data_IF_843209383383
#
_entry.id   IF_843209383383
#
_cell.length_a   1.000
_cell.length_b   1.000
_cell.length_c   1.000
_cell.angle_alpha   90.00
_cell.angle_beta   90.00
_cell.angle_gamma   90.00
#
_symmetry.space_group_name_H-M   'P 1'
#
loop_
_entity.id
_entity.type
_entity.pdbx_description
1 polymer ?
#
# COMPACT_ATOMS: atom_id res chain seq x y z
N UNK A 1 13.88 36.09 -7.74
CA UNK A 1 14.88 36.60 -6.91
C UNK A 1 14.45 36.17 -5.41
N UNK A 2 14.97 34.77 -5.21
CA UNK A 2 14.50 34.56 -3.98
C UNK A 2 14.99 35.25 -2.46
N UNK A 3 14.10 35.66 -1.59
CA UNK A 3 14.34 36.60 -0.52
C UNK A 3 15.53 35.80 0.08
N UNK A 4 16.92 35.75 0.41
CA UNK A 4 17.58 35.06 1.29
C UNK A 4 17.15 35.45 2.59
N UNK A 5 16.82 34.80 3.67
CA UNK A 5 16.67 34.89 4.85
C UNK A 5 17.74 34.11 5.22
N UNK A 6 18.83 35.62 6.14
CA UNK A 6 20.11 35.24 6.58
C UNK A 6 20.39 34.69 7.78
N UNK A 7 19.08 33.42 7.91
CA UNK A 7 19.11 32.43 9.57
C UNK A 7 20.14 31.58 8.94
N UNK A 8 20.73 30.71 9.75
CA UNK A 8 21.37 29.18 9.69
C UNK A 8 20.26 28.24 9.26
N UNK A 9 20.70 27.26 8.86
CA UNK A 9 20.01 26.25 8.86
C UNK A 9 18.53 25.62 9.57
N UNK A 10 17.77 25.87 9.20
CA UNK A 10 16.92 24.74 10.03
C UNK A 10 17.16 23.32 9.98
N UNK A 11 18.10 22.34 11.02
CA UNK A 11 18.15 21.42 10.99
C UNK A 11 16.67 20.40 11.74
N UNK A 12 15.89 21.48 11.92
CA UNK A 12 14.86 20.26 12.71
C UNK A 12 13.59 20.20 11.44
N UNK A 13 13.15 21.58 10.64
CA UNK A 13 13.02 21.54 9.66
C UNK A 13 13.47 20.46 8.65
N UNK A 14 14.34 20.47 8.22
CA UNK A 14 15.42 19.47 7.61
C UNK A 14 15.03 18.03 7.92
N UNK A 15 15.00 17.83 9.09
CA UNK A 15 14.82 16.56 9.88
C UNK A 15 13.34 16.34 9.69
N UNK A 16 13.00 16.64 9.61
CA UNK A 16 11.08 16.80 9.48
C UNK A 16 10.44 16.53 8.01
N UNK A 17 11.24 16.95 6.90
CA UNK A 17 11.29 17.45 5.95
C UNK A 17 11.95 15.57 5.27
N UNK A 18 12.84 15.29 6.24
CA UNK A 18 13.38 13.87 5.44
C UNK A 18 12.53 13.12 5.97
N UNK A 19 11.95 12.86 6.88
CA UNK A 19 11.26 11.74 8.00
C UNK A 19 9.72 11.78 6.89
N UNK A 20 9.26 13.13 6.48
CA UNK A 20 8.03 13.32 5.48
C UNK A 20 8.30 12.78 4.07
N UNK A 21 9.85 12.67 3.90
CA UNK A 21 10.23 11.63 2.00
C UNK A 21 10.10 10.32 2.75
N UNK A 22 10.55 9.76 3.79
CA UNK A 22 10.70 8.52 4.27
C UNK A 22 9.03 7.80 4.85
N UNK A 23 8.49 8.37 5.55
CA UNK A 23 6.79 8.33 6.43
C UNK A 23 6.13 9.66 6.19
N UNK A 24 5.60 9.40 4.87
CA UNK A 24 4.91 10.64 4.86
C UNK A 24 3.32 10.95 5.89
N UNK A 25 2.78 9.49 6.27
CA UNK A 25 1.90 9.10 7.07
C UNK A 25 1.89 9.77 8.12
N UNK A 26 3.08 9.69 8.63
CA UNK A 26 4.09 10.39 9.89
C UNK A 26 3.98 11.52 10.33
N UNK A 27 3.96 12.40 9.17
CA UNK A 27 3.93 14.06 9.65
C UNK A 27 2.20 14.56 8.94
N UNK A 28 2.19 15.13 10.40
CA UNK A 28 0.62 16.07 10.71
C UNK A 28 0.86 17.43 11.17
N UNK A 29 0.12 17.80 9.97
CA UNK A 29 0.11 19.66 10.14
C UNK A 29 1.49 20.57 10.46
N UNK A 30 2.60 19.73 9.75
CA UNK A 30 4.10 19.83 9.82
C UNK A 30 4.85 19.33 11.01
N UNK A 31 4.04 18.70 12.03
CA UNK A 31 4.80 18.48 13.11
C UNK A 31 4.62 16.29 13.06
N UNK A 32 5.63 15.97 13.71
CA UNK A 32 6.10 14.57 13.59
C UNK A 32 4.48 13.78 14.74
N UNK A 33 3.53 13.04 13.89
CA UNK A 33 3.10 12.35 15.26
C UNK A 33 3.81 10.96 15.63
N UNK A 34 4.41 11.17 16.92
CA UNK A 34 5.35 9.58 17.13
C UNK A 34 4.42 8.33 17.52
N UNK A 35 2.71 8.83 17.86
CA UNK A 35 2.18 7.50 17.92
C UNK A 35 2.33 7.01 16.25
N UNK A 36 1.95 7.58 14.94
CA UNK A 36 2.16 6.73 13.78
C UNK A 36 3.43 6.69 13.60
N UNK A 37 4.50 7.20 14.34
CA UNK A 37 5.61 6.53 14.00
C UNK A 37 6.28 5.33 14.19
N UNK A 38 5.55 5.69 16.04
CA UNK A 38 5.83 4.05 16.36
C UNK A 38 5.17 3.04 15.78
N UNK A 39 4.30 3.20 15.03
CA UNK A 39 2.95 1.89 14.36
C UNK A 39 3.66 1.80 13.19
N UNK A 40 4.53 2.75 12.64
CA UNK A 40 5.10 2.27 10.92
C UNK A 40 6.72 1.44 11.89
N UNK A 41 7.03 1.86 12.91
CA UNK A 41 8.19 1.40 13.06
C UNK A 41 7.77 -0.18 13.80
N UNK A 42 6.71 -0.48 13.85
CA UNK A 42 5.88 -2.08 14.55
C UNK A 42 5.36 -1.94 15.44
N UNK A 43 5.46 -0.88 16.61
CA UNK A 43 4.66 -0.62 18.13
C UNK A 43 3.30 -0.89 17.88
N UNK A 44 2.80 -1.65 18.87
CA UNK A 44 1.29 -1.65 18.73
C UNK A 44 0.99 -0.23 19.96
N UNK A 45 0.28 0.90 19.53
CA UNK A 45 -0.41 2.06 20.40
C UNK A 45 -1.89 1.77 20.71
N UNK A 46 -2.27 2.26 22.00
CA UNK A 46 -3.87 2.53 22.13
C UNK A 46 -3.83 4.15 21.98
N UNK A 47 -5.04 4.00 20.41
CA UNK A 47 -4.92 6.18 20.16
C UNK A 47 -6.04 6.26 20.50
N UNK A 48 -6.33 7.40 21.44
CA UNK A 48 -8.11 7.21 21.87
C UNK A 48 -8.34 8.75 21.15
N UNK A 49 -7.32 9.70 20.64
CA UNK A 49 -7.94 10.95 20.03
C UNK A 49 -8.25 11.08 18.81
N UNK A 50 -9.35 11.34 17.93
CA UNK A 50 -9.97 11.49 16.78
C UNK A 50 -8.78 12.68 16.29
N UNK A 51 -7.91 12.38 15.63
CA UNK A 51 -7.61 13.46 14.05
C UNK A 51 -8.40 12.54 12.81
N UNK A 52 -8.79 13.35 12.04
CA UNK A 52 -9.60 13.16 10.71
C UNK A 52 -8.32 12.19 9.69
N UNK A 53 -9.28 10.90 10.05
CA UNK A 53 -8.42 9.88 9.23
C UNK A 53 -9.21 8.61 8.92
N UNK A 54 -8.46 8.57 7.60
CA UNK A 54 -9.25 7.50 6.49
C UNK A 54 -8.95 5.77 7.41
N UNK A 55 -9.75 5.63 8.57
CA UNK A 55 -10.18 3.96 8.46
C UNK A 55 -10.87 3.21 8.39
N UNK A 56 -10.38 1.85 8.17
CA UNK A 56 -11.45 0.68 7.92
C UNK A 56 -10.81 -0.20 8.60
N UNK A 57 -11.83 -1.16 8.40
CA UNK A 57 -11.34 -2.69 9.17
C UNK A 57 -10.07 -3.58 8.90
N UNK A 58 -9.44 -4.00 9.29
CA UNK A 58 -8.15 -4.54 8.53
C UNK A 58 -6.76 -3.65 8.42
N UNK A 59 -7.18 -2.24 8.48
CA UNK A 59 -6.37 -1.22 8.03
C UNK A 59 -4.88 -1.52 8.82
N UNK A 60 -4.71 -2.01 9.61
CA UNK A 60 -3.67 -2.65 10.81
C UNK A 60 -2.58 -3.96 9.92
N UNK A 61 -3.61 -5.05 9.64
CA UNK A 61 -3.45 -5.85 8.98
C UNK A 61 -2.53 -5.58 7.59
N UNK A 62 -3.26 -5.01 6.67
CA UNK A 62 -3.13 -4.35 5.56
C UNK A 62 -1.31 -3.75 5.70
N UNK A 63 -1.60 -3.27 6.57
CA UNK A 63 -0.20 -2.38 7.11
C UNK A 63 1.17 -3.23 7.21
N UNK A 64 1.07 -4.01 8.71
CA UNK A 64 1.77 -5.42 8.64
C UNK A 64 1.77 -5.99 7.38
N UNK A 65 1.33 -5.93 6.68
CA UNK A 65 1.48 -7.30 5.09
C UNK A 65 2.24 -6.40 4.22
N UNK A 66 2.21 -5.41 4.15
CA UNK A 66 3.41 -4.52 3.51
C UNK A 66 4.96 -4.79 4.05
N UNK A 67 4.86 -4.49 5.50
CA UNK A 67 6.00 -4.75 5.84
C UNK A 67 6.48 -6.10 6.21
N UNK A 68 5.92 -6.86 6.43
CA UNK A 68 6.49 -8.23 6.38
C UNK A 68 7.68 -8.82 5.21
N UNK A 69 8.45 -9.10 5.32
CA UNK A 69 9.61 -9.79 3.99
C UNK A 69 9.14 -11.07 3.26
N UNK A 70 9.48 -11.09 1.99
CA UNK A 70 8.56 -12.99 1.51
C UNK A 70 9.74 -13.40 1.35
N UNK A 71 9.52 -14.63 1.23
CA UNK A 71 10.24 -15.50 1.84
C UNK A 71 10.54 -16.14 0.30
N UNK A 72 9.74 -16.02 -0.32
CA UNK A 72 9.70 -15.97 -1.88
C UNK A 72 11.35 -15.99 -2.61
N UNK A 73 11.67 -16.70 -3.74
CA UNK A 73 12.27 -16.48 -4.44
C UNK A 73 12.14 -16.32 -6.30
N UNK A 74 12.75 -15.32 -7.15
CA UNK A 74 12.28 -15.89 -8.52
C UNK A 74 13.12 -16.40 -8.98
N UNK A 75 12.25 -17.82 -10.39
CA UNK A 75 13.08 -18.56 -10.72
C UNK A 75 12.93 -17.96 -12.00
N UNK A 76 14.59 -18.02 -12.96
CA UNK A 76 14.14 -17.92 -14.01
C UNK A 76 13.64 -19.38 -14.66
N UNK A 77 12.81 -18.64 -15.49
CA UNK A 77 12.34 -19.25 -16.48
C UNK A 77 12.95 -19.04 -18.24
N UNK A 78 14.16 -19.74 -18.69
CA UNK A 78 14.54 -19.76 -20.30
C UNK A 78 13.42 -19.72 -21.23
N UNK A 79 13.25 -20.97 -20.97
CA UNK A 79 12.42 -21.95 -22.07
C UNK A 79 11.45 -20.79 -22.73
N UNK A 80 10.64 -20.40 -21.81
CA UNK A 80 9.82 -19.43 -22.12
C UNK A 80 9.74 -18.09 -22.34
N UNK A 81 11.09 -17.75 -22.34
CA UNK A 81 11.65 -16.09 -22.44
C UNK A 81 12.05 -16.56 -23.71
N UNK A 82 11.72 -14.97 -24.66
CA UNK A 82 12.34 -14.24 -26.01
C UNK A 82 13.26 -13.58 -25.77
N UNK A 83 14.26 -13.76 -26.28
CA UNK A 83 15.89 -12.83 -26.46
C UNK A 83 16.33 -12.74 -25.02
N UNK A 84 16.55 -14.25 -24.25
CA UNK A 84 16.68 -13.55 -23.13
C UNK A 84 18.69 -13.11 -22.53
N UNK A 85 19.25 -13.78 -23.57
CA UNK A 85 20.64 -12.50 -23.68
C UNK A 85 20.70 -10.83 -23.54
N UNK A 86 19.69 -10.37 -24.54
CA UNK A 86 18.97 -9.24 -24.88
C UNK A 86 17.85 -8.66 -24.50
N UNK A 87 17.07 -8.90 -24.40
CA UNK A 87 15.45 -8.36 -23.79
C UNK A 87 16.07 -7.34 -22.08
N UNK A 88 15.80 -6.51 -22.35
CA UNK A 88 15.51 -5.47 -21.04
C UNK A 88 14.28 -5.52 -20.49
N UNK A 89 12.93 -6.31 -20.83
CA UNK A 89 12.03 -6.29 -20.86
C UNK A 89 11.57 -7.41 -19.81
N UNK A 90 10.81 -7.66 -18.86
CA UNK A 90 10.64 -8.38 -17.86
C UNK A 90 9.03 -8.96 -17.74
N UNK A 91 8.83 -10.39 -17.50
CA UNK A 91 7.42 -10.77 -17.33
C UNK A 91 7.71 -11.90 -16.13
N UNK A 92 7.42 -11.51 -15.07
CA UNK A 92 7.21 -11.94 -13.86
C UNK A 92 5.59 -12.33 -13.37
N UNK A 93 5.66 -13.88 -13.10
CA UNK A 93 4.52 -14.45 -12.74
C UNK A 93 4.53 -14.44 -11.30
N UNK A 94 3.13 -14.41 -10.48
CA UNK A 94 3.30 -14.86 -9.32
C UNK A 94 1.90 -14.03 -8.81
N UNK A 95 1.51 -13.50 -6.87
CA UNK A 95 0.63 -13.02 -6.58
C UNK A 95 1.73 -11.52 -6.50
N UNK A 96 1.12 -10.47 -6.81
CA UNK A 96 1.37 -8.91 -7.13
C UNK A 96 1.89 -8.52 -6.22
N UNK A 97 1.78 -9.16 -4.84
CA UNK A 97 2.02 -8.57 -3.55
C UNK A 97 3.70 -8.92 -3.45
N UNK A 98 3.55 -10.11 -3.71
CA UNK A 98 4.99 -10.98 -2.79
C UNK A 98 5.93 -10.62 -4.10
N UNK A 99 5.54 -10.67 -5.42
CA UNK A 99 6.70 -10.06 -6.43
C UNK A 99 7.04 -8.69 -6.46
N UNK A 100 5.78 -7.44 -5.78
CA UNK A 100 6.16 -5.95 -5.31
C UNK A 100 7.57 -6.15 -4.41
N UNK A 101 7.14 -7.00 -2.95
CA UNK A 101 8.40 -7.38 -2.34
C UNK A 101 9.52 -7.55 -2.58
N UNK A 102 9.39 -8.32 -3.28
CA UNK A 102 10.76 -9.39 -3.78
C UNK A 102 11.44 -7.62 -5.18
N UNK A 103 11.20 -7.36 -5.69
CA UNK A 103 11.59 -6.47 -6.02
C UNK A 103 12.19 -4.53 -5.54
N UNK A 104 11.76 -4.68 -4.70
CA UNK A 104 11.81 -3.62 -3.85
C UNK A 104 14.06 -3.29 -3.77
N UNK A 105 13.95 -5.08 -3.51
CA UNK A 105 15.63 -5.01 -3.08
C UNK A 105 16.71 -4.19 -4.44
N UNK A 106 16.01 -4.50 -5.73
CA UNK A 106 16.93 -3.96 -6.62
C UNK A 106 15.85 -2.90 -7.64
N UNK A 107 15.06 -2.85 -7.49
CA UNK A 107 14.05 -1.78 -8.29
C UNK A 107 13.97 -0.26 -7.28
N UNK A 108 14.22 -0.25 -5.86
CA UNK A 108 13.68 1.17 -5.07
C UNK A 108 14.16 2.33 -5.65
N UNK A 109 13.10 3.07 -5.65
CA UNK A 109 12.99 4.24 -6.25
C UNK A 109 13.40 4.40 -7.64
N UNK A 110 13.73 3.15 -8.34
CA UNK A 110 13.62 3.31 -10.27
C UNK A 110 13.08 3.19 -11.20
N UNK A 111 11.89 2.83 -10.61
CA UNK A 111 10.89 3.09 -11.52
C UNK A 111 10.59 4.20 -11.74
N UNK A 112 9.87 4.61 -13.17
CA UNK A 112 9.74 6.11 -13.96
C UNK A 112 8.02 6.02 -13.68
N UNK A 113 6.94 4.95 -14.07
CA UNK A 113 5.91 4.77 -14.34
C UNK A 113 5.17 3.90 -13.90
N UNK A 114 4.33 3.64 -13.19
CA UNK A 114 3.35 2.81 -13.00
C UNK A 114 2.12 2.77 -13.68
N UNK A 115 1.55 1.62 -14.09
CA UNK A 115 0.09 1.91 -14.79
C UNK A 115 -1.13 1.04 -14.58
N UNK A 116 -1.62 0.70 -13.58
CA UNK A 116 -2.52 -0.22 -13.05
C UNK A 116 -3.91 -0.03 -13.39
N UNK A 117 -4.88 -1.37 -13.70
CA UNK A 117 -6.07 -1.82 -14.10
C UNK A 117 -6.56 -2.64 -12.81
N UNK A 118 -6.65 -1.95 -11.59
CA UNK A 118 -7.37 -3.15 -10.50
C UNK A 118 -8.73 -3.65 -10.94
N UNK A 119 -8.99 -4.54 -10.66
CA UNK A 119 -9.97 -5.50 -10.48
C UNK A 119 -11.38 -4.18 -9.84
N UNK A 120 -12.06 -3.85 -9.90
CA UNK A 120 -13.77 -2.62 -9.95
C UNK A 120 -14.35 -3.73 -8.81
N UNK A 121 -14.52 -2.72 -7.83
CA UNK A 121 -15.84 -2.83 -6.77
C UNK A 121 -16.92 -2.47 -7.08
N UNK A 122 -17.91 -3.24 -8.22
CA UNK A 122 -19.17 -3.15 -8.81
C UNK A 122 -19.73 -3.98 -8.30
N UNK A 123 -19.38 -4.81 -7.22
CA UNK A 123 -20.65 -5.49 -6.74
C UNK A 123 -20.77 -6.96 -7.48
N UNK A 124 -20.53 -7.50 -8.51
CA UNK A 124 -21.17 -8.21 -9.10
C UNK A 124 -19.85 -9.46 -8.93
N UNK A 125 -18.39 -8.54 -9.24
CA UNK A 125 -17.45 -9.78 -9.47
C UNK A 125 -16.09 -9.53 -8.83
N UNK A 126 -16.06 -8.86 -7.45
CA UNK A 126 -14.80 -9.23 -6.69
C UNK A 126 -15.50 -10.23 -5.49
N UNK A 127 -14.52 -11.19 -6.26
CA UNK A 127 -14.22 -12.65 -5.35
C UNK A 127 -12.60 -12.78 -4.98
N UNK A 128 -12.23 -11.54 -4.32
CA UNK A 128 -10.89 -11.60 -3.70
C UNK A 128 -10.88 -12.40 -2.54
N UNK A 129 -10.52 -13.62 -2.72
CA UNK A 129 -10.55 -14.28 -1.70
C UNK A 129 -8.72 -14.57 -1.15
N UNK A 130 -8.36 -13.51 -0.07
CA UNK A 130 -7.02 -13.41 -0.12
C UNK A 130 -7.25 -14.68 1.47
N UNK A 131 -7.11 -15.92 0.73
CA UNK A 131 -7.08 -17.08 1.35
C UNK A 131 -5.82 -17.22 1.93
N UNK A 132 -5.41 -16.71 3.14
CA UNK A 132 -4.87 -16.75 4.35
C UNK A 132 -5.63 -17.24 5.81
N UNK A 133 -6.64 -18.16 5.20
CA UNK A 133 -7.09 -18.76 6.19
C UNK A 133 -8.05 -18.16 7.06
N UNK A 134 -9.14 -17.44 7.15
CA UNK A 134 -10.24 -16.95 7.79
C UNK A 134 -11.63 -17.08 7.46
N UNK A 135 -12.07 -18.14 7.75
CA UNK A 135 -13.28 -18.65 7.16
C UNK A 135 -14.41 -17.74 7.70
N UNK A 136 -15.50 -17.25 6.74
CA UNK A 136 -16.14 -16.43 6.81
C UNK A 136 -17.39 -16.27 8.04
N UNK A 137 -17.28 -17.49 8.74
CA UNK A 137 -17.54 -17.38 9.97
C UNK A 137 -17.14 -16.28 11.57
N UNK A 138 -15.81 -15.92 11.13
CA UNK A 138 -14.51 -14.96 12.12
C UNK A 138 -16.07 -14.00 12.10
N UNK A 139 -15.69 -13.37 11.03
CA UNK A 139 -16.54 -12.23 10.73
C UNK A 139 -17.85 -12.08 11.15
N UNK A 140 -18.58 -12.49 11.04
CA UNK A 140 -19.98 -12.54 11.56
C UNK A 140 -19.93 -12.43 13.21
N UNK A 141 -18.80 -13.62 13.94
CA UNK A 141 -18.97 -13.48 15.23
C UNK A 141 -18.19 -11.79 15.73
N UNK A 142 -17.20 -11.37 14.96
CA UNK A 142 -16.15 -10.20 15.77
C UNK A 142 -17.35 -8.99 14.98
N UNK A 143 -18.07 -8.61 14.07
CA UNK A 143 -18.47 -7.59 13.92
C UNK A 143 -20.28 -7.73 14.49
N UNK A 144 -20.88 -8.64 15.59
CA UNK A 144 -22.06 -8.32 15.91
C UNK A 144 -22.83 -7.49 15.49
N UNK A 145 -23.19 -8.31 13.84
CA UNK A 145 -24.29 -7.31 12.65
C UNK A 145 -25.71 -8.44 13.30
N UNK A 146 -26.48 -8.63 13.93
CA UNK A 146 -27.89 -8.88 13.97
C UNK A 146 -28.87 -8.53 12.96
N UNK A 147 -28.73 -7.70 12.05
CA UNK A 147 -29.76 -7.03 11.12
C UNK A 147 -29.13 -7.74 9.85
N UNK A 148 -30.29 -7.99 9.17
CA UNK A 148 -30.06 -8.65 7.76
C UNK A 148 -29.54 -7.33 6.79
N UNK A 149 -28.15 -7.63 6.09
CA UNK A 149 -27.67 -6.59 5.62
C UNK A 149 -28.29 -6.51 4.46
N UNK A 150 -28.96 -5.63 3.60
CA UNK A 150 -29.29 -5.38 2.43
C UNK A 150 -27.91 -5.63 1.46
N UNK A 151 -27.82 -6.27 0.51
CA UNK A 151 -27.08 -6.76 -0.48
C UNK A 151 -26.29 -5.46 -1.44
N UNK A 152 -26.93 -3.90 -1.05
CA UNK A 152 -26.39 -3.25 -1.61
C UNK A 152 -25.50 -1.99 -1.29
N UNK A 153 -25.84 -2.01 0.04
CA UNK A 153 -24.49 -0.97 1.00
C UNK A 153 -23.97 -1.92 2.30
N UNK A 154 -23.18 -2.60 1.87
CA UNK A 154 -22.01 -3.01 2.21
C UNK A 154 -20.42 -2.52 2.54
N UNK A 155 -20.80 -2.22 3.13
CA UNK A 155 -19.19 -1.26 3.78
C UNK A 155 -18.11 -2.27 3.91
N UNK A 156 -18.64 -3.92 3.58
CA UNK A 156 -17.86 -4.76 3.22
C UNK A 156 -16.82 -4.75 2.15
N UNK A 157 -17.64 -4.46 0.74
CA UNK A 157 -16.81 -4.72 -0.54
C UNK A 157 -15.88 -3.70 -0.24
N UNK A 158 -15.68 -2.19 0.09
CA UNK A 158 -15.03 -1.18 0.34
C UNK A 158 -13.58 -1.77 0.91
N UNK A 159 -13.77 -2.52 2.16
CA UNK A 159 -12.91 -2.89 3.14
C UNK A 159 -11.88 -3.83 2.69
N UNK A 160 -12.68 -4.69 1.69
CA UNK A 160 -12.57 -6.00 1.16
C UNK A 160 -10.92 -4.94 0.09
N UNK A 161 -11.87 -4.56 -0.90
CA UNK A 161 -10.87 -3.92 -2.02
C UNK A 161 -9.51 -3.26 -1.61
N UNK A 162 -9.71 -2.22 -0.17
CA UNK A 162 -8.79 -1.49 0.35
C UNK A 162 -7.52 -2.36 1.02
N UNK A 163 -8.30 -3.77 1.78
CA UNK A 163 -7.05 -4.35 2.56
C UNK A 163 -6.64 -5.17 1.50
N UNK A 164 -6.93 -5.74 0.33
CA UNK A 164 -6.06 -5.70 -1.19
C UNK A 164 -5.22 -4.56 -1.56
N UNK A 165 -5.69 -3.86 -1.96
CA UNK A 165 -4.93 -2.38 -2.91
C UNK A 165 -3.96 -1.73 -2.24
N UNK A 166 -4.26 -1.89 -0.56
CA UNK A 166 -3.03 -0.69 0.41
C UNK A 166 -1.89 -1.57 0.37
N UNK A 167 -1.46 -2.65 0.70
CA UNK A 167 -0.29 -3.50 0.76
C UNK A 167 0.41 -3.25 -1.09
N UNK A 168 -0.38 -2.97 -1.81
CA UNK A 168 0.38 -3.15 -3.08
C UNK A 168 0.65 -1.92 -3.46
N UNK A 169 -0.03 -0.81 -3.16
CA UNK A 169 0.29 0.36 -3.33
C UNK A 169 1.15 1.43 -3.05
N UNK A 170 1.10 0.86 -1.50
CA UNK A 170 2.15 1.24 -0.67
C UNK A 170 3.73 0.26 -1.24
N UNK A 171 3.57 -0.67 -1.09
CA UNK A 171 4.93 -1.24 -2.06
C UNK A 171 5.36 -0.68 -3.21
N UNK A 172 4.26 -0.35 -4.10
CA UNK A 172 4.38 0.42 -5.80
C UNK A 172 5.21 1.20 -5.25
N UNK A 173 4.68 2.43 -4.29
CA UNK A 173 5.42 3.61 -4.49
C UNK A 173 6.42 3.57 -3.88
N UNK A 174 7.20 3.23 -3.64
CA UNK A 174 8.65 2.86 -2.68
C UNK A 174 9.29 2.42 -4.29
N UNK A 175 8.80 1.65 -4.89
CA UNK A 175 9.41 1.61 -6.43
C UNK A 175 9.49 3.07 -7.22
N UNK A 176 8.84 3.62 -7.00
CA UNK A 176 8.39 5.05 -7.62
C UNK A 176 9.96 5.80 -7.48
N UNK A 177 10.50 6.41 -8.80
CA UNK A 177 11.37 7.52 -8.30
C UNK A 177 10.90 8.58 -7.83
N UNK A 178 11.73 9.77 -7.53
CA UNK A 178 10.81 10.85 -6.77
C UNK A 178 10.27 11.76 -8.04
N UNK A 179 10.46 11.92 -9.25
CA UNK A 179 9.67 12.13 -10.15
C UNK A 179 8.68 10.98 -11.25
N UNK A 180 8.97 9.95 -10.36
CA UNK A 180 7.93 8.99 -10.78
C UNK A 180 6.28 9.07 -10.66
N UNK A 181 5.53 9.07 -11.45
CA UNK A 181 3.85 8.81 -11.46
C UNK A 181 3.40 7.34 -11.72
N UNK A 182 2.27 7.67 -10.92
CA UNK A 182 1.31 6.07 -10.90
C UNK A 182 0.01 6.78 -11.76
N UNK A 183 -0.36 5.83 -12.64
CA UNK A 183 -1.71 5.93 -13.47
C UNK A 183 -2.51 4.50 -12.77
N UNK A 184 -3.46 4.63 -12.34
CA UNK A 184 -4.99 3.72 -11.84
C UNK A 184 -5.58 4.16 -12.65
N UNK A 185 -6.39 3.07 -13.27
CA UNK A 185 -7.10 3.34 -14.26
C UNK A 185 -8.79 2.84 -12.89
N UNK A 186 -9.51 4.17 -12.79
CA UNK A 186 -10.94 3.68 -12.39
C UNK A 186 -11.90 3.50 -13.60
N UNK A 187 -12.59 2.61 -13.81
CA UNK A 187 -13.78 2.03 -14.38
C UNK A 187 -14.54 3.05 -14.53
N UNK A 188 -15.01 4.46 -15.10
CA UNK A 188 -15.85 5.16 -15.83
C UNK A 188 -16.87 4.57 -15.93
N UNK A 189 -17.67 3.87 -15.30
CA UNK A 189 -19.26 3.24 -16.04
C UNK A 189 -19.93 4.57 -16.91
N UNK A 190 -19.51 4.93 -18.01
CA UNK A 190 -19.86 5.93 -19.14
C UNK A 190 -21.36 5.10 -19.67
#
# INVERSE_FOLDING_TARGET
MEKLDGKSLDLVKTNIEALKQLFPEVVTEGKIDFDKLKLVLGEEIETRNEKYEFTWHGKTQAMKLAQTPSTGTLRPDKASSKNWETTENLYIEGDNLEVLKLLQKSYFGKIKMIYIDPPYNTGKDFVYKDDFRDNIRNYKEITQQTTKANTETNGRYHTDWLNMMYPRLKLARNLLREDGVIFIRPVVLV
#
